data_IF_243906746877
#
_entry.id   IF_243906746877
#
_cell.length_a   1.000
_cell.length_b   1.000
_cell.length_c   1.000
_cell.angle_alpha   90.00
_cell.angle_beta   90.00
_cell.angle_gamma   90.00
#
_symmetry.space_group_name_H-M   'P 1'
#
loop_
_entity.id
_entity.type
_entity.pdbx_description
1 polymer ?
#
# COMPACT_ATOMS: atom_id res chain seq x y z
N UNK A 1 63.95 191.64 199.22
CA UNK A 1 65.09 191.32 198.22
C UNK A 1 65.05 190.67 196.94
N UNK A 2 65.33 191.49 195.55
CA UNK A 2 66.51 190.37 194.84
C UNK A 2 66.03 189.12 194.92
N UNK A 3 66.70 188.22 193.64
CA UNK A 3 67.16 186.67 193.72
C UNK A 3 66.80 185.73 194.58
N UNK A 4 66.50 184.39 193.78
CA UNK A 4 67.66 183.61 193.51
C UNK A 4 67.10 182.40 192.27
N UNK A 5 67.80 181.64 191.82
CA UNK A 5 68.07 180.57 190.99
C UNK A 5 67.95 179.49 192.19
N UNK A 6 67.25 178.18 191.03
CA UNK A 6 67.42 177.13 192.04
C UNK A 6 67.79 175.85 190.98
N UNK A 7 68.33 174.75 191.50
CA UNK A 7 68.71 173.85 190.63
C UNK A 7 68.15 172.40 190.06
N UNK A 8 68.03 171.84 189.08
CA UNK A 8 67.71 170.98 188.44
C UNK A 8 67.24 169.28 188.43
N UNK A 9 67.03 168.92 189.99
CA UNK A 9 67.61 167.17 190.27
C UNK A 9 65.87 166.81 190.24
N UNK A 10 64.93 167.53 190.27
CA UNK A 10 63.54 166.93 190.69
C UNK A 10 62.70 166.32 190.02
N UNK A 11 62.68 166.30 188.91
CA UNK A 11 61.24 166.02 187.70
C UNK A 11 61.17 164.60 187.23
N UNK A 12 62.49 164.08 187.43
CA UNK A 12 62.60 162.24 186.69
C UNK A 12 61.71 161.60 187.08
N UNK A 13 61.14 161.41 188.36
CA UNK A 13 60.89 160.42 189.28
C UNK A 13 59.67 159.56 188.65
N UNK A 14 58.54 160.68 188.50
CA UNK A 14 56.95 160.86 188.59
C UNK A 14 56.02 160.03 187.41
N UNK A 15 57.25 160.19 185.99
CA UNK A 15 56.48 159.60 185.05
C UNK A 15 56.58 157.99 184.84
N UNK A 16 57.19 157.12 185.99
CA UNK A 16 57.08 155.45 185.63
C UNK A 16 56.14 155.17 186.01
N UNK A 17 55.28 155.17 187.18
CA UNK A 17 54.63 154.88 188.26
C UNK A 17 53.17 154.51 187.34
N UNK A 18 52.98 155.62 186.91
CA UNK A 18 51.25 155.80 186.01
C UNK A 18 51.23 154.92 184.83
N UNK A 19 52.45 154.07 184.64
CA UNK A 19 52.41 153.26 183.11
C UNK A 19 51.71 151.45 183.53
N UNK A 20 52.36 151.63 184.78
CA UNK A 20 52.24 150.04 185.10
C UNK A 20 51.04 149.57 185.86
N UNK A 21 50.09 150.82 185.93
CA UNK A 21 48.69 150.28 186.38
C UNK A 21 47.53 150.68 185.10
N UNK A 22 47.88 150.86 184.28
CA UNK A 22 46.67 150.47 182.82
C UNK A 22 46.91 149.27 182.19
N UNK A 23 48.37 148.77 182.68
CA UNK A 23 48.60 147.33 181.83
C UNK A 23 48.07 146.33 183.22
N UNK A 24 47.60 146.74 184.21
CA UNK A 24 46.97 145.55 185.14
C UNK A 24 45.29 145.55 184.53
N UNK A 25 44.78 146.70 184.41
CA UNK A 25 43.38 146.70 184.13
C UNK A 25 42.80 145.97 183.10
N UNK A 26 43.81 145.75 181.81
CA UNK A 26 43.36 145.36 180.75
C UNK A 26 43.47 143.98 180.54
N UNK A 27 44.18 143.72 181.44
CA UNK A 27 44.77 141.95 181.57
C UNK A 27 43.48 141.45 182.19
N UNK A 28 42.62 142.31 183.55
CA UNK A 28 41.99 141.50 184.35
C UNK A 28 40.46 141.92 183.47
N UNK A 29 40.30 142.66 182.60
CA UNK A 29 39.06 142.78 181.45
C UNK A 29 39.41 141.17 180.19
N UNK A 30 40.00 141.50 180.20
CA UNK A 30 40.41 140.38 179.24
C UNK A 30 39.89 139.16 179.46
N UNK A 31 40.26 138.52 180.80
CA UNK A 31 40.14 137.31 181.50
C UNK A 31 38.29 137.22 181.51
N UNK A 32 37.69 138.32 182.23
CA UNK A 32 36.36 138.50 182.15
C UNK A 32 35.52 137.94 180.58
N UNK A 33 35.78 138.52 179.63
CA UNK A 33 35.71 138.29 178.20
C UNK A 33 35.51 136.81 177.46
N UNK A 34 36.70 136.30 177.88
CA UNK A 34 36.72 134.84 177.46
C UNK A 34 36.08 133.61 178.13
N UNK A 35 35.67 134.34 180.01
CA UNK A 35 34.48 133.55 180.57
C UNK A 35 33.23 133.53 180.18
N UNK A 36 32.48 134.42 179.27
CA UNK A 36 31.35 134.81 178.94
C UNK A 36 31.76 134.46 177.57
N UNK A 37 32.15 133.98 177.12
CA UNK A 37 32.23 133.66 175.12
C UNK A 37 32.09 131.93 175.87
N UNK A 38 32.91 131.20 176.62
CA UNK A 38 32.79 129.82 176.95
C UNK A 38 31.49 129.90 177.97
N UNK A 39 30.88 130.32 178.40
CA UNK A 39 29.79 129.84 179.17
C UNK A 39 28.60 130.21 177.64
N UNK A 40 28.93 131.00 176.98
CA UNK A 40 27.66 131.48 175.67
C UNK A 40 27.52 130.35 174.71
N UNK A 41 28.82 129.98 174.67
CA UNK A 41 29.05 128.94 173.70
C UNK A 41 28.65 127.00 174.03
N UNK A 42 28.77 126.70 175.49
CA UNK A 42 28.35 126.11 175.66
C UNK A 42 26.58 125.58 175.88
N UNK A 43 26.07 126.70 176.35
CA UNK A 43 24.47 126.79 176.41
C UNK A 43 23.97 126.99 174.60
N UNK A 44 24.76 127.69 173.64
CA UNK A 44 23.71 126.98 172.07
C UNK A 44 24.34 125.85 172.12
N UNK A 45 25.35 125.18 172.25
CA UNK A 45 25.46 123.39 172.38
C UNK A 45 24.66 122.90 172.56
N UNK A 46 24.21 123.06 173.76
CA UNK A 46 23.37 122.48 174.51
C UNK A 46 21.62 122.39 174.24
N UNK A 47 21.28 123.45 173.60
CA UNK A 47 20.04 123.62 172.87
C UNK A 47 20.20 123.28 171.43
N UNK A 48 21.00 123.08 170.79
CA UNK A 48 20.81 122.35 169.27
C UNK A 48 20.85 120.85 169.98
N UNK A 49 21.65 120.20 170.49
CA UNK A 49 21.14 119.09 170.82
C UNK A 49 20.19 118.43 171.32
N UNK A 50 19.27 119.23 172.97
CA UNK A 50 18.02 119.07 172.86
C UNK A 50 17.20 118.81 172.15
N UNK A 51 17.00 120.19 171.41
CA UNK A 51 16.21 120.33 170.15
C UNK A 51 16.02 119.25 169.23
N UNK A 52 17.12 118.43 168.68
CA UNK A 52 17.51 117.38 167.50
C UNK A 52 16.90 115.94 168.59
N UNK A 53 17.32 115.92 170.00
CA UNK A 53 16.85 114.89 170.60
C UNK A 53 15.16 114.51 170.68
N UNK A 54 14.69 115.79 170.88
CA UNK A 54 13.11 115.44 171.46
C UNK A 54 12.34 115.72 169.91
N UNK A 55 13.64 116.25 168.50
CA UNK A 55 12.37 115.75 167.20
C UNK A 55 12.97 113.77 166.93
N UNK A 56 13.66 113.83 167.29
CA UNK A 56 14.06 112.29 166.85
C UNK A 56 13.37 111.20 167.95
N UNK A 57 13.07 111.77 169.15
CA UNK A 57 11.88 110.99 170.03
C UNK A 57 10.35 111.64 169.79
N UNK A 58 9.72 112.39 169.06
CA UNK A 58 8.91 112.13 168.74
C UNK A 58 8.12 111.23 168.08
N UNK A 59 7.29 111.44 168.48
CA UNK A 59 6.02 109.90 168.10
C UNK A 59 5.77 110.16 166.15
N UNK A 60 5.97 111.37 165.73
CA UNK A 60 5.85 111.36 164.05
C UNK A 60 7.41 111.09 163.55
N UNK A 61 7.88 111.48 163.70
CA UNK A 61 9.76 110.36 162.98
C UNK A 61 9.26 109.43 163.64
N UNK A 62 8.71 108.82 164.18
CA UNK A 62 8.88 107.53 163.90
C UNK A 62 8.26 106.98 163.20
N UNK A 63 6.90 107.33 163.25
CA UNK A 63 5.56 106.70 162.26
C UNK A 63 6.33 107.23 161.08
N UNK A 64 6.66 108.25 160.48
CA UNK A 64 7.38 108.23 159.01
C UNK A 64 8.49 107.39 158.85
N UNK A 65 9.65 107.35 159.60
CA UNK A 65 10.25 105.85 159.56
C UNK A 65 9.41 105.09 159.17
N UNK A 66 8.76 104.24 159.72
CA UNK A 66 8.14 102.79 159.80
C UNK A 66 7.30 102.90 158.48
N UNK A 67 6.76 104.04 158.23
CA UNK A 67 6.23 103.98 156.77
C UNK A 67 7.21 103.97 155.52
N UNK A 68 8.01 104.79 156.12
CA UNK A 68 9.46 104.58 154.41
C UNK A 68 9.83 103.28 154.34
N UNK A 69 10.24 102.18 155.82
CA UNK A 69 10.39 101.40 155.93
C UNK A 69 9.78 99.94 155.19
N UNK A 70 8.45 100.18 155.36
CA UNK A 70 7.52 99.32 154.76
C UNK A 70 6.73 99.18 153.19
N UNK A 71 7.02 100.77 152.85
CA UNK A 71 7.11 100.79 151.45
C UNK A 71 8.51 100.22 150.53
N UNK A 72 9.61 100.97 151.16
CA UNK A 72 11.07 100.10 150.77
C UNK A 72 10.80 98.25 150.52
N UNK A 73 10.28 97.94 152.01
CA UNK A 73 10.31 96.36 152.28
C UNK A 73 9.34 95.68 151.13
N UNK A 74 8.09 96.55 150.48
CA UNK A 74 7.21 96.19 149.63
C UNK A 74 8.01 96.40 148.46
N UNK A 75 8.69 96.87 148.35
CA UNK A 75 9.80 97.04 146.67
C UNK A 75 10.21 96.23 146.77
N UNK A 76 11.21 95.79 148.05
CA UNK A 76 12.07 94.48 148.06
C UNK A 76 11.55 93.55 147.70
N UNK A 77 10.49 93.01 148.07
CA UNK A 77 9.82 91.80 147.58
C UNK A 77 9.17 91.76 146.15
N UNK A 78 8.97 92.77 145.36
CA UNK A 78 8.61 93.17 144.28
C UNK A 78 9.76 92.95 143.00
N UNK A 79 10.90 93.29 143.92
CA UNK A 79 12.29 93.01 143.05
C UNK A 79 12.68 91.55 143.69
N UNK A 80 12.17 91.11 144.98
CA UNK A 80 12.56 89.84 144.82
C UNK A 80 11.74 88.64 143.83
N UNK A 81 10.51 89.02 143.50
CA UNK A 81 9.70 88.02 142.72
C UNK A 81 10.36 88.16 141.19
N UNK A 82 10.57 89.94 141.29
CA UNK A 82 11.11 89.84 139.35
C UNK A 82 12.59 89.11 139.45
N UNK A 83 13.58 89.19 140.50
CA UNK A 83 14.62 88.44 140.28
C UNK A 83 14.20 87.06 140.00
N UNK A 84 13.73 86.31 140.87
CA UNK A 84 13.23 84.88 141.16
C UNK A 84 13.02 84.82 139.73
N UNK A 85 11.72 85.41 138.57
CA UNK A 85 11.48 85.27 137.67
C UNK A 85 12.45 85.34 136.51
N UNK A 86 13.51 86.53 136.71
CA UNK A 86 14.41 86.28 135.57
C UNK A 86 15.23 85.10 136.06
N UNK A 87 15.51 84.67 137.18
CA UNK A 87 16.68 83.52 137.49
C UNK A 87 15.83 82.01 137.06
N UNK A 88 14.19 82.11 136.68
CA UNK A 88 13.49 81.10 136.13
C UNK A 88 13.79 81.47 134.55
N UNK A 89 13.44 82.34 134.01
CA UNK A 89 13.63 82.44 132.61
C UNK A 89 15.30 81.74 132.25
N UNK A 90 16.16 82.71 133.48
CA UNK A 90 17.86 82.07 132.90
C UNK A 90 17.93 80.56 132.66
N UNK A 91 17.87 79.93 133.88
CA UNK A 91 17.09 78.14 133.83
C UNK A 91 16.54 78.28 132.85
N UNK A 92 15.78 78.60 131.90
CA UNK A 92 15.07 77.75 130.76
C UNK A 92 15.56 78.14 129.64
N UNK A 93 16.54 79.33 129.70
CA UNK A 93 17.39 79.32 128.71
C UNK A 93 18.51 78.75 128.57
N UNK A 94 20.13 78.30 129.69
CA UNK A 94 20.54 77.20 129.66
C UNK A 94 20.18 75.68 129.47
N UNK A 95 18.67 75.71 129.95
CA UNK A 95 18.16 74.33 129.42
C UNK A 95 18.30 74.51 128.05
N UNK A 96 17.79 75.24 127.23
CA UNK A 96 17.26 75.38 126.39
C UNK A 96 19.40 75.27 125.15
N UNK A 97 19.91 75.78 125.75
CA UNK A 97 21.12 76.12 124.77
C UNK A 97 21.94 74.92 125.51
N UNK A 98 21.92 74.08 126.75
CA UNK A 98 22.39 72.84 126.64
C UNK A 98 22.32 71.62 125.80
N UNK A 99 20.38 71.73 125.50
CA UNK A 99 19.48 71.31 124.91
C UNK A 99 20.42 70.85 123.38
N UNK A 100 20.58 72.35 122.96
CA UNK A 100 20.91 72.49 121.37
C UNK A 100 22.02 72.33 121.30
N UNK A 101 23.35 72.18 122.64
CA UNK A 101 24.51 71.82 122.37
C UNK A 101 24.64 69.87 122.12
N UNK A 102 24.06 69.92 122.67
CA UNK A 102 23.86 68.12 122.63
C UNK A 102 23.04 67.34 121.48
N UNK A 103 22.18 68.56 120.60
CA UNK A 103 22.09 68.23 119.75
C UNK A 103 22.64 67.85 118.62
N UNK A 104 23.75 69.61 118.75
CA UNK A 104 24.81 69.70 117.87
C UNK A 104 26.12 68.79 117.76
N UNK A 105 26.38 68.15 119.17
CA UNK A 105 27.26 66.99 119.23
C UNK A 105 26.83 65.64 118.63
N UNK A 106 25.90 65.66 118.70
CA UNK A 106 24.76 64.00 118.09
C UNK A 106 25.17 63.91 116.85
N UNK A 107 24.72 65.27 115.85
CA UNK A 107 24.61 65.27 114.70
C UNK A 107 26.48 65.60 114.20
N UNK A 108 27.15 66.08 115.21
CA UNK A 108 28.93 65.45 114.59
C UNK A 108 28.96 64.54 114.96
N UNK A 109 28.60 63.75 115.92
CA UNK A 109 28.73 61.91 116.29
C UNK A 109 28.42 61.50 114.91
N UNK A 110 26.88 61.60 114.19
CA UNK A 110 26.76 60.89 113.44
C UNK A 110 27.24 61.25 112.23
N UNK A 111 27.72 62.20 111.96
CA UNK A 111 28.52 62.99 110.77
C UNK A 111 29.83 62.38 110.77
N UNK A 112 30.34 62.38 111.63
CA UNK A 112 31.51 61.33 112.14
C UNK A 112 31.60 59.55 111.97
N UNK A 113 30.70 59.16 112.63
CA UNK A 113 30.12 58.05 112.03
C UNK A 113 29.77 57.50 110.51
N UNK A 114 28.95 58.62 109.89
CA UNK A 114 28.69 58.32 108.52
C UNK A 114 30.38 58.29 107.40
N UNK A 115 31.28 59.05 108.22
CA UNK A 115 32.50 59.36 107.65
C UNK A 115 33.19 57.95 107.56
N UNK A 116 33.06 57.35 109.13
CA UNK A 116 33.98 56.16 108.86
C UNK A 116 33.43 55.08 108.40
N UNK A 117 32.09 55.01 108.37
CA UNK A 117 31.19 53.84 107.53
C UNK A 117 31.83 53.88 105.52
N UNK A 118 31.79 55.14 105.42
CA UNK A 118 32.10 55.61 104.13
C UNK A 118 33.81 55.17 103.87
N UNK A 119 34.93 55.33 105.20
CA UNK A 119 36.50 55.04 104.92
C UNK A 119 36.42 53.94 104.62
N UNK A 120 35.41 53.78 105.51
CA UNK A 120 35.23 51.67 105.83
C UNK A 120 34.94 50.47 104.37
N UNK A 121 33.75 51.51 104.08
CA UNK A 121 33.34 51.33 102.69
C UNK A 121 34.37 50.86 101.40
N UNK A 122 34.98 52.12 101.55
CA UNK A 122 36.07 52.64 100.42
C UNK A 122 37.48 51.36 100.64
N UNK A 123 37.39 51.58 102.48
CA UNK A 123 38.29 50.79 102.24
C UNK A 123 38.30 49.14 102.09
N UNK A 124 36.98 48.45 102.18
CA UNK A 124 36.52 46.94 101.45
C UNK A 124 36.60 46.89 99.92
N UNK A 125 36.33 47.99 99.26
CA UNK A 125 35.99 48.26 97.83
C UNK A 125 37.33 48.31 97.27
N UNK A 126 38.31 48.86 97.69
CA UNK A 126 39.86 49.13 97.40
C UNK A 126 40.17 47.83 97.83
N UNK A 127 40.17 46.76 99.05
CA UNK A 127 41.12 46.04 99.29
C UNK A 127 40.40 44.80 98.13
N UNK A 128 38.94 44.39 97.81
CA UNK A 128 38.07 43.95 96.73
C UNK A 128 38.82 44.01 95.30
N UNK A 129 38.82 45.40 95.18
CA UNK A 129 39.96 45.74 93.54
C UNK A 129 41.35 45.09 93.71
N UNK A 130 42.29 44.80 94.78
CA UNK A 130 43.20 44.24 94.85
C UNK A 130 43.12 43.07 94.91
N UNK A 131 42.36 41.86 95.55
CA UNK A 131 42.14 41.39 95.29
C UNK A 131 41.79 40.57 94.14
N UNK A 132 41.09 40.72 93.02
CA UNK A 132 40.79 40.75 92.22
C UNK A 132 41.77 41.04 91.12
N UNK A 133 42.62 41.75 91.48
CA UNK A 133 43.75 42.02 90.22
C UNK A 133 44.85 41.35 90.64
N UNK A 134 45.41 40.47 91.92
CA UNK A 134 45.82 39.74 92.12
C UNK A 134 45.15 38.16 91.86
N UNK A 135 44.02 38.03 91.67
CA UNK A 135 43.90 37.12 90.77
C UNK A 135 43.82 36.79 89.33
N UNK A 136 43.81 37.46 88.72
CA UNK A 136 43.79 38.17 87.56
C UNK A 136 45.21 37.61 87.21
N UNK A 137 46.40 38.77 88.10
CA UNK A 137 47.40 38.74 88.10
C UNK A 137 48.24 37.01 88.03
N UNK A 138 47.51 36.45 89.16
CA UNK A 138 47.65 34.75 89.51
C UNK A 138 47.30 33.94 88.07
N UNK A 139 45.98 34.13 88.11
CA UNK A 139 45.98 33.13 86.78
C UNK A 139 47.04 33.68 85.11
N UNK A 140 47.00 34.81 84.46
CA UNK A 140 47.63 35.14 83.60
C UNK A 140 49.08 34.58 83.92
N UNK A 141 49.66 34.83 85.02
CA UNK A 141 50.96 33.75 85.35
C UNK A 141 50.71 32.68 85.13
N UNK A 142 49.82 32.25 85.31
CA UNK A 142 49.98 30.55 85.12
C UNK A 142 49.78 30.48 83.91
N UNK A 143 48.50 30.47 83.56
CA UNK A 143 48.39 30.81 81.56
C UNK A 143 49.62 31.07 80.85
N UNK A 144 50.91 32.18 81.51
CA UNK A 144 51.61 32.28 80.67
C UNK A 144 53.22 31.23 81.01
N UNK A 145 53.02 30.67 82.38
CA UNK A 145 53.94 29.32 82.53
C UNK A 145 52.75 28.22 82.05
N UNK A 146 51.89 28.00 81.60
CA UNK A 146 51.55 27.13 80.82
C UNK A 146 52.16 26.82 79.66
N UNK A 147 52.13 28.18 79.49
CA UNK A 147 52.25 28.32 77.40
C UNK A 147 54.03 28.27 77.37
N UNK A 148 54.51 28.45 78.44
CA UNK A 148 56.28 28.83 78.55
C UNK A 148 56.89 27.30 78.57
N UNK A 149 56.29 26.98 79.55
CA UNK A 149 56.85 25.59 80.13
C UNK A 149 57.57 24.86 79.19
N UNK A 150 58.44 24.38 78.61
CA UNK A 150 59.24 23.64 77.85
C UNK A 150 58.05 22.05 77.87
N UNK A 151 58.47 21.14 78.71
CA UNK A 151 57.58 20.23 78.93
C UNK A 151 56.31 20.13 78.46
N UNK A 152 55.62 21.29 78.55
CA UNK A 152 54.21 21.22 78.68
C UNK A 152 54.17 21.27 76.56
N UNK A 153 54.83 21.64 76.19
CA UNK A 153 55.02 22.42 74.90
C UNK A 153 55.18 20.94 73.78
N UNK A 154 56.34 20.44 74.71
CA UNK A 154 56.96 18.71 73.87
C UNK A 154 55.53 17.74 74.17
N UNK A 155 54.78 18.04 75.63
CA UNK A 155 53.73 16.89 75.73
C UNK A 155 52.43 17.66 74.23
N UNK A 156 51.98 19.12 74.14
CA UNK A 156 50.69 19.21 73.41
C UNK A 156 51.45 18.82 71.76
N UNK A 157 52.90 19.12 71.71
CA UNK A 157 53.36 18.74 70.35
C UNK A 157 53.36 17.17 70.30
N UNK A 158 53.46 16.37 71.05
CA UNK A 158 53.77 14.73 70.53
C UNK A 158 52.05 14.33 70.83
N UNK A 159 51.04 15.03 71.13
CA UNK A 159 49.79 14.59 71.48
C UNK A 159 48.92 15.77 69.90
N UNK A 160 49.35 16.45 69.13
CA UNK A 160 49.55 16.81 67.96
C UNK A 160 50.12 15.61 66.81
N UNK A 161 51.32 15.41 67.21
CA UNK A 161 51.79 14.55 66.12
C UNK A 161 50.96 13.44 65.92
N UNK A 162 50.80 12.68 67.75
CA UNK A 162 49.85 11.39 67.70
C UNK A 162 48.91 11.59 66.74
N UNK A 163 47.77 12.45 66.94
CA UNK A 163 46.40 13.17 66.16
C UNK A 163 46.50 13.02 64.63
N UNK A 164 47.78 13.67 64.46
CA UNK A 164 47.94 14.12 62.50
C UNK A 164 48.43 12.41 62.41
N UNK A 165 49.05 11.66 63.02
CA UNK A 165 49.81 10.13 62.38
C UNK A 165 48.01 9.46 62.32
N UNK A 166 47.37 9.62 63.25
CA UNK A 166 45.89 8.47 63.25
C UNK A 166 45.41 9.24 62.67
N UNK A 167 45.13 10.20 62.57
CA UNK A 167 44.21 11.07 61.08
C UNK A 167 44.68 10.39 59.55
N UNK A 168 46.23 10.64 59.85
CA UNK A 168 46.91 9.84 58.95
C UNK A 168 46.21 8.50 58.21
N UNK A 169 46.67 7.59 59.23
CA UNK A 169 46.26 5.89 59.59
C UNK A 169 44.92 6.01 59.09
N UNK A 170 43.63 7.15 59.27
CA UNK A 170 42.38 6.92 58.89
C UNK A 170 41.96 7.15 57.58
N UNK A 171 42.76 8.39 57.24
CA UNK A 171 42.94 8.41 55.82
C UNK A 171 43.49 7.16 54.37
N UNK A 172 44.53 6.55 55.36
CA UNK A 172 45.01 5.42 54.70
C UNK A 172 44.24 4.54 54.18
N UNK A 173 42.79 4.10 55.79
CA UNK A 173 42.44 3.40 55.75
C UNK A 173 40.79 3.55 55.06
N UNK A 174 40.72 4.45 54.93
CA UNK A 174 39.59 5.26 53.88
C UNK A 174 40.31 5.36 52.37
N UNK A 175 41.38 5.25 51.43
CA UNK A 175 41.48 5.77 50.83
C UNK A 175 42.11 3.76 50.38
N UNK A 176 42.05 3.13 51.17
CA UNK A 176 42.13 1.56 51.08
C UNK A 176 40.73 0.91 50.69
N UNK A 177 39.90 1.91 51.07
CA UNK A 177 38.49 1.43 51.02
C UNK A 177 37.63 1.45 49.99
N UNK A 178 38.07 2.63 49.56
CA UNK A 178 37.97 3.78 48.04
C UNK A 178 38.52 2.67 47.06
N UNK A 179 39.94 2.74 46.92
CA UNK A 179 39.88 1.61 46.07
C UNK A 179 39.67 0.42 45.50
N UNK A 180 39.22 -0.50 46.77
CA UNK A 180 38.50 -1.38 47.05
C UNK A 180 37.32 -1.83 46.78
N UNK A 181 36.41 -0.64 46.72
CA UNK A 181 35.36 -0.08 45.81
C UNK A 181 35.22 -0.23 44.52
N UNK A 182 36.16 0.65 44.16
CA UNK A 182 36.44 1.17 42.91
C UNK A 182 36.91 -0.34 41.99
N UNK A 183 37.56 -1.11 42.47
CA UNK A 183 38.08 -2.48 42.00
C UNK A 183 36.57 -3.29 41.76
N UNK A 184 35.71 -3.16 42.82
CA UNK A 184 34.63 -4.15 42.52
C UNK A 184 33.73 -3.50 41.74
N UNK A 185 33.13 -2.17 41.52
CA UNK A 185 32.84 -1.70 40.23
C UNK A 185 33.37 -1.91 38.73
N UNK A 186 34.62 -2.08 38.38
CA UNK A 186 35.17 -1.70 37.40
C UNK A 186 35.31 -3.75 37.25
N UNK A 187 35.26 -4.54 38.37
CA UNK A 187 34.92 -6.23 37.88
C UNK A 187 33.52 -5.90 37.73
N UNK A 188 32.54 -5.41 37.91
CA UNK A 188 31.19 -5.58 37.64
C UNK A 188 30.81 -4.75 36.17
N UNK A 189 31.66 -3.80 35.73
CA UNK A 189 31.85 -2.94 34.50
C UNK A 189 32.85 -4.05 33.74
N UNK A 190 33.59 -4.77 33.85
CA UNK A 190 34.29 -5.79 33.05
C UNK A 190 33.07 -6.92 32.69
N UNK A 191 32.69 -7.54 34.01
CA UNK A 191 31.49 -8.61 33.56
C UNK A 191 30.37 -8.18 32.67
N UNK A 192 29.86 -6.94 32.78
CA UNK A 192 28.54 -6.25 31.89
C UNK A 192 29.27 -5.99 30.19
N UNK A 193 30.24 -6.09 30.66
CA UNK A 193 31.54 -5.78 29.18
C UNK A 193 31.24 -7.06 28.48
N UNK A 194 31.74 -8.42 28.75
CA UNK A 194 31.73 -9.43 28.48
C UNK A 194 30.08 -10.17 28.23
N UNK A 195 29.37 -9.87 29.12
CA UNK A 195 28.19 -10.35 28.91
C UNK A 195 27.75 -9.52 27.74
N UNK A 196 27.87 -8.60 27.45
CA UNK A 196 27.59 -7.38 25.94
C UNK A 196 28.21 -8.01 25.03
N UNK A 197 29.29 -8.43 25.20
CA UNK A 197 30.23 -8.87 24.33
C UNK A 197 29.92 -10.49 23.57
N UNK A 198 29.34 -11.70 24.87
CA UNK A 198 28.62 -12.57 24.26
C UNK A 198 27.55 -12.74 23.68
N UNK A 199 26.87 -11.68 23.85
CA UNK A 199 25.35 -11.38 23.63
C UNK A 199 25.34 -10.88 22.23
N UNK A 200 26.55 -9.78 21.64
CA UNK A 200 27.03 -9.55 20.38
C UNK A 200 27.32 -10.69 19.69
N UNK A 201 27.99 -12.02 20.04
CA UNK A 201 28.47 -12.82 19.33
C UNK A 201 27.20 -14.02 18.97
N UNK A 202 26.75 -14.20 20.00
CA UNK A 202 25.23 -15.26 19.52
C UNK A 202 24.48 -14.05 18.80
N UNK A 203 23.98 -12.77 18.90
CA UNK A 203 23.90 -12.24 17.74
C UNK A 203 23.89 -12.30 16.29
N UNK A 204 25.64 -12.17 16.01
CA UNK A 204 25.94 -12.80 14.71
C UNK A 204 25.64 -14.26 14.30
N UNK A 205 26.16 -15.01 15.33
CA UNK A 205 26.04 -16.09 15.18
C UNK A 205 24.40 -16.74 14.52
N UNK A 206 23.17 -16.31 15.67
CA UNK A 206 21.75 -16.32 15.15
C UNK A 206 21.76 -15.88 13.53
N UNK A 207 22.30 -14.62 13.18
CA UNK A 207 21.58 -13.73 12.33
C UNK A 207 22.80 -14.97 10.99
N UNK A 208 24.00 -15.46 11.09
CA UNK A 208 24.57 -16.55 9.86
C UNK A 208 23.83 -17.53 9.66
N UNK A 209 23.01 -17.95 11.06
CA UNK A 209 22.21 -19.22 10.91
C UNK A 209 21.15 -18.70 10.46
N UNK A 210 20.62 -18.21 10.21
CA UNK A 210 19.16 -17.31 9.55
C UNK A 210 19.30 -17.34 8.19
N UNK A 211 20.78 -16.66 7.90
CA UNK A 211 21.20 -16.80 6.31
C UNK A 211 21.43 -17.85 5.58
N UNK A 212 22.10 -18.99 6.59
CA UNK A 212 22.24 -20.46 6.18
C UNK A 212 20.94 -20.79 5.81
N UNK A 213 19.72 -20.83 6.60
CA UNK A 213 18.74 -21.39 6.53
C UNK A 213 17.76 -20.85 5.35
N UNK A 214 18.05 -19.50 4.90
CA UNK A 214 17.50 -18.90 3.73
C UNK A 214 18.14 -19.58 2.49
N UNK A 215 19.59 -19.65 2.87
CA UNK A 215 20.25 -19.89 1.32
C UNK A 215 19.71 -21.54 1.14
N UNK A 216 19.70 -22.07 2.08
CA UNK A 216 18.81 -23.62 2.16
C UNK A 216 17.83 -23.32 1.16
N UNK A 217 17.14 -22.64 1.56
CA UNK A 217 15.55 -22.77 1.02
C UNK A 217 15.49 -22.55 0.00
N UNK A 218 16.42 -21.25 -0.32
CA UNK A 218 16.78 -20.87 -1.89
C UNK A 218 17.12 -22.15 -2.76
N UNK A 219 18.58 -22.70 -2.12
CA UNK A 219 18.83 -23.74 -2.75
C UNK A 219 17.52 -25.23 -2.86
N UNK A 220 16.98 -25.35 -2.33
CA UNK A 220 15.81 -26.98 -2.30
C UNK A 220 14.63 -26.16 -3.46
N UNK A 221 14.18 -24.96 -3.24
CA UNK A 221 13.25 -23.87 -4.39
C UNK A 221 14.09 -23.91 -5.82
N UNK A 222 15.55 -23.88 -5.85
CA UNK A 222 16.28 -24.38 -7.23
C UNK A 222 16.36 -25.71 -8.15
N UNK A 223 16.31 -26.47 -6.60
CA UNK A 223 16.23 -27.74 -7.04
C UNK A 223 14.66 -28.09 -7.49
N UNK A 224 13.76 -27.84 -6.91
CA UNK A 224 12.51 -28.12 -7.19
C UNK A 224 12.71 -26.92 -8.87
N UNK A 225 12.74 -26.10 -9.18
CA UNK A 225 12.70 -25.23 -10.40
C UNK A 225 13.27 -25.98 -11.81
N UNK A 226 14.49 -26.87 -10.88
CA UNK A 226 15.42 -27.88 -12.15
C UNK A 226 14.52 -28.85 -12.51
N UNK A 227 14.33 -29.32 -11.37
CA UNK A 227 13.40 -31.02 -11.77
C UNK A 227 11.67 -30.28 -12.43
N UNK A 228 11.41 -29.08 -12.03
CA UNK A 228 9.98 -28.77 -13.02
C UNK A 228 10.86 -28.61 -14.57
N UNK A 229 12.18 -28.12 -14.69
CA UNK A 229 12.92 -27.33 -15.95
C UNK A 229 12.89 -29.03 -16.78
N UNK A 230 13.08 -30.54 -15.97
CA UNK A 230 13.60 -31.47 -16.39
C UNK A 230 12.45 -32.37 -16.73
N UNK A 231 11.18 -32.17 -16.02
CA UNK A 231 10.14 -32.58 -16.42
C UNK A 231 9.10 -31.84 -17.61
N UNK A 232 9.33 -30.88 -18.00
CA UNK A 232 9.31 -29.79 -19.53
C UNK A 232 9.77 -30.27 -20.37
N UNK A 233 11.23 -30.82 -20.00
CA UNK A 233 12.08 -31.18 -21.32
C UNK A 233 11.38 -32.63 -21.67
N UNK A 234 11.37 -33.73 -20.39
CA UNK A 234 10.87 -34.76 -21.07
C UNK A 234 9.53 -34.99 -21.52
N UNK A 235 8.65 -33.75 -21.22
CA UNK A 235 7.21 -33.40 -21.90
C UNK A 235 7.88 -33.25 -23.63
N UNK A 236 8.62 -31.99 -23.82
CA UNK A 236 8.68 -31.66 -25.01
C UNK A 236 9.62 -32.97 -25.63
N UNK A 237 10.29 -33.61 -25.68
CA UNK A 237 10.89 -34.72 -26.01
C UNK A 237 10.14 -35.61 -26.14
N UNK A 238 8.79 -35.76 -25.20
CA UNK A 238 8.05 -37.17 -26.18
C UNK A 238 6.81 -36.09 -26.31
N UNK A 239 6.69 -35.10 -26.52
CA UNK A 239 5.90 -34.28 -27.66
C UNK A 239 6.54 -34.37 -29.39
N UNK A 240 7.81 -33.92 -28.94
CA UNK A 240 8.93 -34.11 -30.58
C UNK A 240 8.67 -35.71 -30.99
N UNK A 241 8.81 -37.14 -30.34
CA UNK A 241 8.57 -37.80 -30.73
C UNK A 241 7.06 -37.90 -31.21
N UNK A 242 6.37 -37.52 -30.93
CA UNK A 242 4.68 -37.74 -31.13
C UNK A 242 4.85 -36.67 -32.40
N UNK A 243 5.52 -35.82 -32.64
CA UNK A 243 5.24 -35.13 -33.70
C UNK A 243 6.29 -36.16 -35.01
N UNK A 244 7.07 -36.46 -34.38
CA UNK A 244 8.03 -36.93 -35.34
C UNK A 244 7.06 -38.48 -36.20
N UNK A 245 6.40 -38.97 -34.97
CA UNK A 245 5.47 -40.29 -35.63
C UNK A 245 4.31 -39.53 -36.69
N UNK A 246 3.86 -38.66 -35.77
CA UNK A 246 2.71 -37.80 -37.03
C UNK A 246 3.03 -37.42 -37.97
N UNK A 247 4.82 -36.90 -38.32
CA UNK A 247 5.37 -36.53 -39.49
C UNK A 247 5.32 -38.28 -40.35
N UNK A 248 5.94 -39.22 -40.08
CA UNK A 248 6.14 -40.47 -40.59
C UNK A 248 4.75 -40.57 -41.07
N UNK A 249 3.51 -40.86 -40.25
CA UNK A 249 1.89 -41.38 -40.51
C UNK A 249 1.72 -40.47 -41.77
N UNK A 250 2.10 -39.09 -41.98
CA UNK A 250 1.67 -38.01 -42.59
C UNK A 250 2.38 -38.67 -44.13
N UNK A 251 3.47 -39.01 -44.05
CA UNK A 251 4.29 -39.20 -45.08
C UNK A 251 3.69 -40.32 -45.88
N UNK A 252 3.78 -42.02 -44.98
CA UNK A 252 3.01 -42.94 -45.09
C UNK A 252 1.34 -42.74 -46.43
N UNK A 253 0.67 -41.65 -45.74
CA UNK A 253 -0.16 -41.45 -46.19
C UNK A 253 -0.42 -41.07 -47.70
N UNK A 254 0.50 -39.66 -47.71
CA UNK A 254 0.96 -38.97 -48.99
C UNK A 254 1.39 -40.14 -50.24
N UNK A 255 2.70 -40.90 -49.40
CA UNK A 255 2.82 -42.43 -50.46
C UNK A 255 1.47 -43.21 -50.83
N UNK A 256 0.79 -43.57 -49.87
CA UNK A 256 -0.33 -44.32 -50.11
C UNK A 256 -1.24 -43.81 -51.09
N UNK A 257 -1.59 -42.13 -51.32
CA UNK A 257 -2.37 -41.00 -51.79
C UNK A 257 -1.70 -41.04 -53.28
N UNK A 258 -0.30 -41.02 -53.41
CA UNK A 258 0.80 -40.53 -54.45
C UNK A 258 0.09 -42.66 -55.21
N UNK A 259 0.42 -43.74 -54.81
CA UNK A 259 0.19 -45.02 -55.34
C UNK A 259 -1.12 -45.24 -55.62
N UNK A 260 -2.74 -44.50 -54.84
CA UNK A 260 -3.73 -44.47 -55.51
C UNK A 260 -3.97 -43.53 -56.60
N UNK A 261 -3.38 -42.76 -57.19
CA UNK A 261 -2.66 -41.80 -58.01
C UNK A 261 -2.68 -42.24 -59.05
N UNK A 262 -1.56 -42.78 -59.18
CA UNK A 262 -0.57 -43.59 -59.79
C UNK A 262 -1.64 -44.73 -60.55
N UNK A 263 -2.17 -45.49 -59.90
CA UNK A 263 -2.93 -46.93 -59.82
C UNK A 263 -4.40 -46.13 -60.91
N UNK A 264 -5.11 -44.94 -60.12
CA UNK A 264 -5.89 -44.38 -61.25
C UNK A 264 -5.55 -43.92 -62.54
N UNK A 265 -4.52 -43.33 -62.32
CA UNK A 265 -3.64 -42.90 -63.80
C UNK A 265 -3.48 -44.31 -64.53
N UNK A 266 -3.13 -44.95 -64.17
CA UNK A 266 -3.10 -46.98 -65.05
C UNK A 266 -4.01 -47.03 -65.25
N UNK A 267 -5.08 -47.04 -64.22
CA UNK A 267 -6.80 -47.16 -64.46
C UNK A 267 -6.83 -46.66 -65.52
N UNK A 268 -7.18 -45.27 -65.86
CA UNK A 268 -7.69 -44.35 -66.91
C UNK A 268 -6.72 -44.66 -68.18
N UNK A 269 -5.42 -44.37 -68.33
CA UNK A 269 -4.65 -44.80 -69.51
C UNK A 269 -5.71 -46.30 -69.99
N UNK A 270 -5.66 -47.71 -68.85
CA UNK A 270 -6.30 -48.79 -69.26
C UNK A 270 -7.59 -48.61 -70.18
N UNK A 271 -8.35 -47.67 -69.74
CA UNK A 271 -9.45 -47.58 -69.46
C UNK A 271 -9.84 -46.65 -71.65
N UNK A 272 -9.05 -45.95 -71.42
CA UNK A 272 -8.46 -45.19 -72.87
C UNK A 272 -8.11 -46.08 -73.79
N UNK A 273 -6.58 -47.02 -73.40
CA UNK A 273 -6.75 -48.29 -73.97
C UNK A 273 -7.74 -49.09 -75.15
N UNK A 274 -8.62 -49.54 -73.44
CA UNK A 274 -9.85 -50.26 -74.07
C UNK A 274 -10.61 -49.39 -74.70
N UNK A 275 -11.20 -48.37 -74.95
CA UNK A 275 -12.27 -47.22 -75.46
C UNK A 275 -11.39 -47.35 -77.13
N UNK A 276 -9.92 -46.99 -77.00
CA UNK A 276 -9.22 -46.84 -78.14
C UNK A 276 -9.27 -48.10 -78.82
N UNK A 277 -9.08 -49.18 -78.74
CA UNK A 277 -9.61 -50.39 -78.96
C UNK A 277 -10.93 -50.76 -79.90
N UNK A 278 -11.43 -50.61 -78.80
CA UNK A 278 -13.01 -50.37 -79.42
C UNK A 278 -13.42 -49.77 -80.45
N UNK A 279 -12.97 -48.69 -80.47
CA UNK A 279 -13.26 -47.60 -81.44
C UNK A 279 -12.21 -48.37 -83.12
N UNK A 280 -10.92 -48.79 -83.13
CA UNK A 280 -10.57 -49.08 -83.60
C UNK A 280 -11.02 -50.50 -84.28
N UNK A 281 -11.37 -51.41 -83.54
CA UNK A 281 -11.89 -52.61 -83.58
C UNK A 281 -13.25 -52.18 -84.81
N UNK A 282 -14.21 -51.54 -83.97
CA UNK A 282 -15.50 -51.28 -84.93
C UNK A 282 -15.46 -50.73 -85.72
N UNK A 283 -14.11 -49.80 -86.14
CA UNK A 283 -14.16 -49.21 -87.53
C UNK A 283 -13.26 -50.58 -88.50
N UNK A 284 -12.43 -51.44 -88.02
CA UNK A 284 -12.06 -52.38 -88.86
C UNK A 284 -13.46 -53.24 -89.16
N UNK A 285 -14.07 -53.74 -88.20
CA UNK A 285 -15.54 -54.51 -88.39
C UNK A 285 -16.29 -53.99 -89.44
N UNK A 286 -16.64 -52.12 -89.35
CA UNK A 286 -16.84 -51.99 -90.39
C UNK A 286 -16.50 -52.10 -91.54
N UNK A 287 -15.13 -51.88 -91.51
CA UNK A 287 -14.54 -51.79 -93.01
C UNK A 287 -14.28 -53.27 -93.32
N UNK A 288 -14.66 -54.23 -92.68
CA UNK A 288 -14.89 -55.66 -92.98
C UNK A 288 -16.48 -56.22 -93.65
N UNK A 289 -17.33 -55.31 -92.91
CA UNK A 289 -18.40 -55.16 -93.12
C UNK A 289 -18.95 -54.80 -94.90
N UNK A 290 -18.08 -53.70 -94.96
CA UNK A 290 -17.64 -53.03 -96.29
C UNK A 290 -17.08 -54.23 -97.01
N UNK A 291 -16.32 -54.94 -96.99
CA UNK A 291 -15.65 -55.61 -97.77
C UNK A 291 -16.45 -56.99 -98.20
N UNK A 292 -17.38 -57.27 -97.31
CA UNK A 292 -17.82 -58.55 -97.40
C UNK A 292 -19.19 -58.00 -98.40
N UNK A 293 -19.83 -57.07 -98.08
CA UNK A 293 -20.82 -56.46 -99.01
C UNK A 293 -20.51 -56.28 -100.34
N UNK A 294 -19.07 -55.50 -100.14
CA UNK A 294 -18.69 -55.39 -101.87
C UNK A 294 -18.31 -57.09 -102.47
N UNK A 295 -17.99 -57.89 -101.65
CA UNK A 295 -17.53 -59.26 -102.20
C UNK A 295 -18.90 -59.87 -102.50
N UNK A 296 -20.24 -60.14 -101.62
CA UNK A 296 -21.66 -60.31 -102.35
C UNK A 296 -21.98 -59.33 -103.42
N UNK A 297 -21.71 -58.23 -103.13
CA UNK A 297 -22.24 -57.48 -104.50
C UNK A 297 -21.57 -58.17 -105.47
N UNK A 298 -20.38 -58.31 -105.77
CA UNK A 298 -19.59 -59.06 -107.13
C UNK A 298 -19.63 -60.13 -106.98
N UNK A 299 -19.81 -61.18 -106.45
CA UNK A 299 -20.85 -62.27 -106.34
C UNK A 299 -21.89 -62.78 -106.84
N UNK A 300 -22.69 -61.50 -106.64
CA UNK A 300 -24.54 -61.12 -107.33
C UNK A 300 -23.93 -60.87 -108.42
N UNK A 301 -23.25 -59.79 -108.74
CA UNK A 301 -22.81 -59.22 -110.18
C UNK A 301 -22.50 -60.44 -110.83
N UNK A 302 -21.71 -61.19 -110.53
CA UNK A 302 -20.94 -62.30 -111.29
C UNK A 302 -21.65 -62.85 -111.57
N UNK A 303 -23.31 -63.72 -111.06
CA UNK A 303 -24.26 -64.51 -110.76
C UNK A 303 -25.21 -64.40 -112.00
N UNK A 304 -25.56 -62.64 -111.81
CA UNK A 304 -26.45 -61.95 -112.92
C UNK A 304 -25.53 -62.04 -114.37
N UNK A 305 -24.67 -61.76 -114.49
CA UNK A 305 -23.32 -61.85 -115.58
C UNK A 305 -23.27 -63.37 -116.36
N UNK A 306 -23.41 -64.49 -115.14
CA UNK A 306 -23.59 -65.78 -116.02
C UNK A 306 -25.00 -66.35 -116.29
N UNK A 307 -25.91 -65.77 -115.53
CA UNK A 307 -27.43 -65.79 -116.13
C UNK A 307 -27.94 -64.62 -117.03
N UNK A 308 -26.86 -63.57 -117.36
CA UNK A 308 -27.09 -63.13 -118.86
C UNK A 308 -26.80 -63.60 -119.72
N UNK A 309 -25.25 -64.51 -120.18
CA UNK A 309 -25.13 -64.95 -121.11
C UNK A 309 -25.18 -66.70 -121.01
N UNK A 310 -25.72 -67.31 -120.40
CA UNK A 310 -26.75 -68.43 -119.94
C UNK A 310 -28.10 -67.75 -121.49
N UNK A 311 -28.54 -66.57 -121.09
CA UNK A 311 -29.98 -66.56 -121.40
C UNK A 311 -29.53 -65.87 -122.89
N UNK A 312 -28.60 -65.57 -123.24
CA UNK A 312 -27.60 -65.09 -124.38
C UNK A 312 -27.59 -65.97 -125.67
N UNK A 313 -27.22 -67.21 -124.87
CA UNK A 313 -27.05 -68.45 -125.32
C UNK A 313 -28.29 -69.07 -125.95
N UNK A 314 -28.88 -69.22 -124.69
CA UNK A 314 -30.46 -70.21 -125.15
C UNK A 314 -31.08 -69.23 -126.31
N UNK A 315 -31.07 -67.75 -126.52
CA UNK A 315 -31.54 -66.97 -127.46
C UNK A 315 -30.54 -67.24 -128.46
N UNK A 316 -29.49 -67.52 -128.71
CA UNK A 316 -28.75 -67.44 -129.95
C UNK A 316 -28.80 -69.22 -130.27
N UNK A 317 -29.20 -70.06 -129.72
CA UNK A 317 -29.87 -71.43 -129.67
C UNK A 317 -31.27 -71.27 -130.41
N UNK A 318 -31.91 -70.37 -129.88
CA UNK A 318 -33.47 -70.66 -130.52
C UNK A 318 -33.36 -70.00 -131.86
N UNK A 319 -32.78 -69.11 -131.74
CA UNK A 319 -32.22 -68.34 -133.42
C UNK A 319 -31.94 -68.78 -134.41
N UNK A 320 -30.85 -69.82 -134.03
CA UNK A 320 -30.38 -70.85 -134.90
C UNK A 320 -31.46 -72.02 -134.97
N UNK A 321 -31.80 -72.49 -134.21
CA UNK A 321 -33.48 -73.38 -134.59
C UNK A 321 -34.32 -72.36 -135.16
N UNK A 322 -34.39 -71.15 -135.47
CA UNK A 322 -35.75 -70.65 -136.28
C UNK A 322 -35.09 -70.61 -137.68
N UNK A 323 -33.93 -70.18 -137.73
CA UNK A 323 -33.45 -70.52 -138.86
C UNK A 323 -33.03 -71.18 -139.73
N UNK A 324 -33.01 -72.66 -139.01
CA UNK A 324 -33.02 -73.71 -139.54
C UNK A 324 -34.34 -74.19 -140.18
N UNK A 325 -35.60 -73.72 -139.17
CA UNK A 325 -37.01 -74.16 -139.57
C UNK A 325 -37.24 -73.14 -141.21
N UNK A 326 -36.71 -71.86 -140.99
CA UNK A 326 -36.77 -70.76 -142.15
C UNK A 326 -36.24 -72.06 -143.52
N UNK A 327 -35.13 -72.37 -142.99
CA UNK A 327 -34.63 -73.01 -144.69
C UNK A 327 -35.10 -74.37 -144.54
N UNK A 328 -35.49 -75.00 -144.29
CA UNK A 328 -36.57 -75.65 -144.46
C UNK A 328 -37.08 -75.76 -144.85
N UNK A 329 -37.98 -74.84 -144.48
CA UNK A 329 -39.50 -73.86 -145.38
C UNK A 329 -39.48 -73.53 -146.34
N UNK A 330 -38.21 -72.90 -146.52
CA UNK A 330 -37.94 -72.35 -148.19
C UNK A 330 -37.88 -73.44 -149.36
N UNK A 331 -37.03 -74.63 -148.90
CA UNK A 331 -36.43 -75.83 -149.47
C UNK A 331 -37.71 -76.31 -150.14
N UNK A 332 -38.86 -76.44 -148.59
CA UNK A 332 -40.07 -77.11 -149.15
C UNK A 332 -41.04 -76.13 -149.74
N UNK A 333 -40.85 -74.87 -149.76
CA UNK A 333 -41.54 -74.04 -151.01
C UNK A 333 -41.15 -74.11 -152.70
N UNK A 334 -39.76 -74.37 -152.50
CA UNK A 334 -39.29 -74.62 -153.78
C UNK A 334 -39.14 -75.75 -155.03
N UNK A 335 -39.28 -76.67 -153.43
CA UNK A 335 -39.70 -78.07 -154.33
C UNK A 335 -41.12 -78.13 -154.59
N UNK A 336 -41.84 -77.29 -153.99
CA UNK A 336 -43.81 -77.39 -154.15
C UNK A 336 -43.96 -76.59 -155.17
N UNK A 337 -42.90 -75.68 -155.60
CA UNK A 337 -42.89 -75.01 -157.36
C UNK A 337 -42.99 -75.44 -158.91
N UNK A 338 -41.49 -76.13 -158.18
CA UNK A 338 -40.72 -77.10 -159.33
C UNK A 338 -41.64 -78.34 -159.53
N UNK A 339 -42.14 -78.72 -158.46
CA UNK A 339 -43.26 -80.27 -158.73
C UNK A 339 -44.74 -79.65 -159.31
N UNK A 340 -45.53 -78.27 -159.24
CA UNK A 340 -46.51 -77.58 -159.97
C UNK A 340 -45.94 -77.29 -161.26
N UNK A 341 -45.21 -77.25 -161.40
CA UNK A 341 -44.84 -76.67 -163.10
C UNK A 341 -44.79 -77.97 -163.64
N UNK A 342 -44.14 -79.07 -162.92
CA UNK A 342 -44.10 -80.42 -164.01
C UNK A 342 -45.55 -80.86 -164.28
N UNK A 343 -46.14 -80.49 -163.17
CA UNK A 343 -47.50 -80.81 -163.21
C UNK A 343 -48.81 -80.56 -164.28
N UNK A 344 -48.28 -79.17 -164.43
CA UNK A 344 -48.73 -78.48 -165.19
C UNK A 344 -48.44 -78.77 -167.01
N UNK A 345 -46.82 -79.03 -167.18
CA UNK A 345 -46.39 -79.98 -167.92
C UNK A 345 -47.20 -80.86 -168.54
N UNK A 346 -47.06 -81.67 -167.59
CA UNK A 346 -47.58 -82.93 -167.75
C UNK A 346 -49.57 -83.19 -168.06
N UNK A 347 -50.11 -81.90 -167.80
CA UNK A 347 -51.70 -81.71 -167.62
C UNK A 347 -51.56 -81.21 -169.62
N UNK A 348 -51.07 -80.49 -169.70
CA UNK A 348 -50.59 -79.74 -171.13
C UNK A 348 -50.48 -80.81 -172.60
N UNK A 349 -49.63 -81.79 -171.72
CA UNK A 349 -49.62 -82.69 -172.90
C UNK A 349 -50.19 -84.03 -172.98
N UNK A 350 -51.29 -84.21 -172.10
CA UNK A 350 -52.31 -85.47 -171.82
C UNK A 350 -53.42 -84.84 -172.63
N UNK A 351 -53.92 -83.14 -172.35
CA UNK A 351 -54.85 -82.43 -173.08
C UNK A 351 -54.29 -82.53 -175.16
N UNK A 352 -53.27 -82.52 -175.21
CA UNK A 352 -52.79 -82.32 -176.37
C UNK A 352 -52.44 -83.83 -177.52
N UNK A 353 -52.80 -84.98 -176.69
CA UNK A 353 -53.60 -86.36 -176.54
C UNK A 353 -54.78 -86.76 -176.90
N UNK A 354 -55.06 -86.07 -175.85
CA UNK A 354 -56.74 -86.93 -176.17
C UNK A 354 -57.68 -85.62 -177.00
N UNK A 355 -57.13 -84.97 -177.73
CA UNK A 355 -57.82 -83.56 -178.92
C UNK A 355 -57.56 -84.81 -179.85
N UNK A 356 -56.68 -84.76 -179.99
CA UNK A 356 -56.23 -85.79 -180.94
C UNK A 356 -57.06 -87.23 -181.32
N UNK A 357 -57.03 -87.74 -180.13
CA UNK A 357 -58.46 -88.92 -180.39
C UNK A 357 -59.24 -89.00 -180.50
N UNK A 358 -59.92 -87.12 -180.81
CA UNK A 358 -61.58 -87.19 -180.77
C UNK A 358 -61.23 -86.53 -182.22
N UNK A 359 -60.16 -86.04 -182.25
CA UNK A 359 -60.40 -85.65 -183.80
C UNK A 359 -60.32 -86.69 -185.04
N UNK A 360 -59.86 -87.71 -184.38
CA UNK A 360 -59.92 -89.17 -185.49
C UNK A 360 -61.00 -89.68 -185.18
N UNK A 361 -61.51 -89.99 -184.48
CA UNK A 361 -62.94 -90.66 -183.97
C UNK A 361 -64.00 -89.89 -184.91
N UNK A 362 -64.08 -88.50 -184.94
CA UNK A 362 -65.06 -87.68 -185.89
C UNK A 362 -64.95 -87.89 -187.16
N UNK A 363 -63.43 -88.03 -187.89
CA UNK A 363 -63.27 -88.68 -188.94
C UNK A 363 -64.09 -89.70 -189.70
N UNK A 364 -63.73 -91.04 -188.40
CA UNK A 364 -63.75 -92.42 -188.74
C UNK A 364 -65.91 -92.43 -188.07
N UNK A 365 -66.66 -91.31 -187.55
CA UNK A 365 -68.01 -91.57 -187.46
C UNK A 365 -68.51 -90.69 -188.87
N UNK A 366 -68.07 -89.83 -189.65
CA UNK A 366 -68.49 -89.34 -190.84
C UNK A 366 -67.89 -90.52 -192.28
N UNK A 367 -66.94 -91.16 -191.65
CA UNK A 367 -66.61 -92.49 -193.28
C UNK A 367 -67.91 -93.11 -193.20
N UNK A 368 -68.19 -93.72 -191.42
CA UNK A 368 -69.10 -94.75 -191.77
C UNK A 368 -70.69 -94.01 -191.93
N UNK A 369 -70.99 -92.96 -191.77
CA UNK A 369 -72.36 -92.79 -191.96
C UNK A 369 -72.46 -92.30 -193.60
N UNK A 370 -71.43 -92.09 -194.49
CA UNK A 370 -71.25 -92.06 -196.02
C UNK A 370 -71.17 -93.69 -196.62
N UNK A 371 -71.19 -94.83 -195.62
CA UNK A 371 -71.01 -96.33 -196.08
C UNK A 371 -72.44 -97.17 -195.95
N UNK A 372 -73.14 -96.47 -194.72
CA UNK A 372 -74.36 -96.83 -194.46
C UNK A 372 -75.58 -96.38 -195.28
N UNK A 373 -75.60 -95.00 -196.08
CA UNK A 373 -76.18 -94.51 -197.07
C UNK A 373 -75.89 -95.03 -198.44
N UNK A 374 -74.70 -95.87 -198.32
CA UNK A 374 -74.38 -96.54 -200.04
C UNK A 374 -75.26 -97.90 -199.76
N UNK A 375 -75.16 -98.11 -198.86
CA UNK A 375 -75.85 -99.73 -198.06
C UNK A 375 -77.35 -99.84 -198.08
N UNK A 376 -77.66 -99.07 -197.86
CA UNK A 376 -79.52 -98.53 -197.88
C UNK A 376 -80.18 -98.78 -199.45
N UNK A 377 -79.28 -98.13 -200.14
CA UNK A 377 -79.62 -98.21 -202.08
C UNK A 377 -79.31 -99.69 -202.34
N UNK A 378 -78.02 -100.29 -201.90
CA UNK A 378 -77.82 -101.58 -202.69
C UNK A 378 -78.74 -103.03 -202.44
N UNK A 379 -79.20 -102.34 -200.82
CA UNK A 379 -79.90 -103.44 -200.14
C UNK A 379 -81.98 -103.73 -200.98
N UNK A 380 -82.03 -102.20 -201.29
CA UNK A 380 -83.82 -102.05 -201.72
C UNK A 380 -83.91 -103.19 -203.50
N UNK A 381 -82.51 -102.66 -204.04
CA UNK A 381 -82.58 -103.75 -205.25
C UNK A 381 -82.57 -104.97 -205.10
N UNK A 382 -81.99 -105.81 -203.66
CA UNK A 382 -81.65 -107.50 -203.87
C UNK A 382 -83.30 -107.91 -203.44
N UNK A 383 -83.90 -106.90 -202.55
CA UNK A 383 -85.67 -107.57 -202.17
C UNK A 383 -86.28 -108.03 -202.85
N UNK A 384 -86.01 -107.39 -203.88
CA UNK A 384 -87.05 -107.43 -205.46
C UNK A 384 -86.44 -108.55 -206.23
N UNK A 385 -85.45 -109.79 -205.84
CA UNK A 385 -85.10 -110.85 -206.70
C UNK A 385 -85.34 -112.01 -205.73
N UNK A 386 -85.46 -111.76 -204.52
CA UNK A 386 -85.66 -113.09 -203.50
C UNK A 386 -86.90 -113.63 -203.58
N UNK A 387 -88.49 -112.43 -203.52
CA UNK A 387 -89.21 -112.87 -204.07
C UNK A 387 -89.82 -113.81 -205.37
N UNK A 388 -88.78 -113.61 -206.12
CA UNK A 388 -88.88 -114.74 -207.38
C UNK A 388 -88.50 -116.48 -207.49
N UNK A 389 -87.92 -116.67 -206.09
CA UNK A 389 -87.27 -117.99 -205.66
C UNK A 389 -87.77 -118.77 -205.28
N UNK A 390 -88.88 -118.01 -203.88
CA UNK A 390 -89.59 -119.05 -203.28
C UNK A 390 -90.42 -119.75 -203.42
N UNK A 391 -91.69 -118.97 -204.53
CA UNK A 391 -92.68 -119.39 -205.26
C UNK A 391 -92.05 -120.98 -206.55
N UNK A 392 -90.90 -121.24 -206.78
CA UNK A 392 -89.98 -122.27 -207.03
C UNK A 392 -89.49 -123.25 -206.41
N UNK A 393 -89.46 -123.46 -205.06
CA UNK A 393 -88.84 -124.76 -204.41
C UNK A 393 -90.31 -125.09 -203.96
N UNK A 394 -91.99 -124.66 -203.88
CA UNK A 394 -92.96 -125.45 -203.47
C UNK A 394 -93.19 -126.56 -204.81
N UNK A 395 -92.49 -126.53 -205.71
CA UNK A 395 -92.95 -127.04 -206.98
C UNK A 395 -92.19 -128.52 -206.86
N UNK A 396 -91.17 -128.67 -206.33
CA UNK A 396 -90.09 -129.34 -206.40
C UNK A 396 -90.16 -130.44 -205.06
N UNK A 397 -91.15 -130.25 -204.43
CA UNK A 397 -91.00 -131.32 -203.22
C UNK A 397 -92.31 -132.56 -204.46
N UNK A 398 -92.35 -132.28 -205.29
CA UNK A 398 -92.91 -133.03 -206.42
C UNK A 398 -92.05 -134.49 -205.95
N UNK A 399 -93.34 -135.74 -206.11
CA UNK A 399 -92.30 -136.67 -206.37
C UNK A 399 -91.95 -138.15 -206.30
N UNK A 400 -91.06 -137.64 -205.24
CA UNK A 400 -90.40 -139.10 -204.74
C UNK A 400 -89.92 -139.68 -203.32
N UNK A 401 -91.09 -139.53 -203.08
CA UNK A 401 -91.66 -140.04 -201.08
C UNK A 401 -91.22 -140.98 -200.65
N UNK A 402 -90.67 -141.22 -199.56
CA UNK A 402 -89.77 -141.51 -199.02
C UNK A 402 -90.66 -142.13 -197.40
N UNK A 403 -91.20 -143.70 -197.47
CA UNK A 403 -92.12 -144.56 -196.48
C UNK A 403 -91.59 -145.09 -195.64
N UNK A 404 -91.83 -146.35 -194.83
CA UNK A 404 -93.15 -146.11 -193.88
C UNK A 404 -92.81 -146.35 -192.39
N UNK A 405 -93.67 -145.73 -191.06
CA UNK A 405 -93.57 -146.97 -190.02
C UNK A 405 -94.46 -148.09 -189.54
N UNK A 406 -94.41 -149.15 -189.09
CA UNK A 406 -95.29 -150.13 -188.70
C UNK A 406 -96.02 -149.58 -187.42
N UNK A 407 -97.32 -149.15 -187.21
CA UNK A 407 -98.34 -148.93 -186.10
C UNK A 407 -98.06 -148.64 -184.42
N UNK A 408 -99.12 -147.75 -184.59
CA UNK A 408 -99.43 -147.39 -182.65
C UNK A 408 -100.21 -146.22 -182.94
N UNK A 409 -101.14 -145.94 -182.54
CA UNK A 409 -102.11 -144.90 -181.87
C UNK A 409 -102.56 -144.33 -180.63
N UNK A 410 -102.84 -143.67 -180.04
CA UNK A 410 -103.98 -143.01 -180.07
C UNK A 410 -103.92 -141.57 -179.89
N UNK A 411 -104.79 -140.78 -180.77
CA UNK A 411 -106.13 -139.95 -180.11
C UNK A 411 -105.33 -138.74 -178.96
N UNK A 412 -105.66 -137.53 -179.34
CA UNK A 412 -105.34 -136.16 -178.74
C UNK A 412 -104.56 -135.24 -179.25
N UNK A 413 -104.54 -134.50 -180.40
CA UNK A 413 -105.12 -133.53 -180.86
C UNK A 413 -105.08 -132.55 -180.36
N UNK A 414 -104.53 -131.42 -181.59
CA UNK A 414 -104.35 -130.17 -181.98
C UNK A 414 -103.93 -129.12 -181.21
N UNK A 415 -103.33 -127.89 -180.91
CA UNK A 415 -103.31 -126.90 -182.21
C UNK A 415 -101.98 -126.61 -182.24
#
# INVERSE_FOLDING_TARGET
MALPTLPSYWCSRRLLDQQEARHRQREQEARLRQQWEQNSHYFRMSDICSSKQAQWSSKTSYHRSMHAYQREKMKEEKRKSLQARRERLRQLMLEEQDLLVRELEELRLSMSLRERRIRERHGNLKSAREEQRKLTAERLLYEHWKQNNPKLREIEMDLHRKHVVNSWETQKEEKKQQEATEERENKRYENEYEVARREAMERMRAEEERRQLEDKLQAEALLQQMEELKLKEMEATKLKKEQENLLKQQWELERLEEERKQMAALRQRAELGRFLRHQYNAQLNRRTQQIKEELVLTERQKQIQEKIEQNRRAQEESLKHREQLIQNLEEARESARQAKEEDEELKSARKQELEAQVAERQLQAWEMDQQAEEEEEEARQAEKLSDTLLQKEAKIVAEQGYRPKPYGHPRIAWD
#
